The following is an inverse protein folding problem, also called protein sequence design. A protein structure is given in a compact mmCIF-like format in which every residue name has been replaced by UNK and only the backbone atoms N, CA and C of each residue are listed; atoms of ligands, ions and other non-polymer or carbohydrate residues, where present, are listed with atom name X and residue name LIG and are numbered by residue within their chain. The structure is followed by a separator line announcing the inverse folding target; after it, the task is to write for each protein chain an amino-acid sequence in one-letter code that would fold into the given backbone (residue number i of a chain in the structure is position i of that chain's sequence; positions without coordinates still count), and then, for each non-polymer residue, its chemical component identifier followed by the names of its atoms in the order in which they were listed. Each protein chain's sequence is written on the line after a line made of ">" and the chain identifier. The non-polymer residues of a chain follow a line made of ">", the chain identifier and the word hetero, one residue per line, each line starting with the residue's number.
data_IF_024478911038
#
_entry.id   IF_024478911038
#
_cell.length_a   1.000
_cell.length_b   1.000
_cell.length_c   1.000
_cell.angle_alpha   90.00
_cell.angle_beta   90.00
_cell.angle_gamma   90.00
#
_symmetry.space_group_name_H-M   'P 1'
#
loop_
_entity.id
_entity.type
_entity.pdbx_description
1 polymer ?
#
# COMPACT_ATOMS: atom_id res chain seq x y z
N UNK A 1 -21.04 -28.41 -17.83
CA UNK A 1 -21.09 -26.85 -16.71
C UNK A 1 -21.10 -27.65 -15.11
N UNK A 2 -20.29 -27.34 -14.33
CA UNK A 2 -19.82 -28.39 -13.24
C UNK A 2 -21.16 -27.86 -12.26
N UNK A 3 -21.22 -28.59 -11.59
CA UNK A 3 -22.98 -28.77 -11.11
C UNK A 3 -23.51 -27.23 -10.14
N UNK A 4 -22.16 -26.91 -9.07
CA UNK A 4 -22.52 -26.00 -8.76
C UNK A 4 -21.94 -24.55 -9.88
N UNK A 5 -21.35 -24.52 -10.82
CA UNK A 5 -21.41 -23.65 -11.46
C UNK A 5 -22.94 -22.83 -12.01
N UNK A 6 -23.91 -23.94 -12.52
CA UNK A 6 -25.26 -23.88 -12.71
C UNK A 6 -26.06 -23.53 -11.59
N UNK A 7 -25.96 -24.19 -10.40
CA UNK A 7 -27.04 -23.48 -9.47
C UNK A 7 -26.14 -21.83 -8.44
N UNK A 8 -25.30 -21.66 -9.10
CA UNK A 8 -24.93 -20.26 -9.03
C UNK A 8 -25.83 -19.76 -9.96
N UNK A 9 -25.55 -19.70 -11.02
CA UNK A 9 -26.34 -18.90 -12.18
C UNK A 9 -27.92 -18.81 -12.02
N UNK A 10 -28.53 -20.15 -11.86
CA UNK A 10 -29.65 -20.13 -12.39
C UNK A 10 -30.59 -19.84 -10.54
N UNK A 11 -30.06 -20.53 -9.36
CA UNK A 11 -30.31 -20.47 -7.91
C UNK A 11 -29.93 -19.51 -7.42
N UNK A 12 -29.75 -18.13 -7.87
CA UNK A 12 -29.15 -17.24 -6.85
C UNK A 12 -29.22 -17.30 -5.45
N UNK A 13 -30.70 -16.97 -5.08
CA UNK A 13 -31.09 -16.74 -4.19
C UNK A 13 -30.85 -17.80 -3.02
N UNK A 14 -30.73 -19.35 -3.40
CA UNK A 14 -30.04 -20.46 -2.69
C UNK A 14 -28.81 -20.95 -2.10
N UNK A 15 -28.25 -20.15 -3.40
CA UNK A 15 -26.71 -20.09 -3.10
C UNK A 15 -26.29 -19.21 -2.80
N UNK A 16 -27.29 -17.77 -2.44
CA UNK A 16 -26.70 -17.03 -1.50
C UNK A 16 -26.65 -17.37 -0.01
N UNK A 17 -28.01 -18.26 0.19
CA UNK A 17 -28.34 -19.03 1.17
C UNK A 17 -27.38 -19.75 1.64
N UNK A 18 -27.15 -20.82 1.16
CA UNK A 18 -25.89 -21.12 1.18
C UNK A 18 -24.48 -20.71 1.81
N UNK A 19 -24.22 -19.88 1.18
CA UNK A 19 -23.34 -19.04 1.43
C UNK A 19 -23.06 -18.19 2.82
N UNK A 20 -24.45 -17.74 3.00
CA UNK A 20 -24.37 -17.07 4.39
C UNK A 20 -24.65 -18.63 5.41
N UNK A 21 -25.06 -19.55 5.54
CA UNK A 21 -24.98 -20.44 6.59
C UNK A 21 -23.65 -21.53 6.65
N UNK A 22 -23.10 -21.09 5.24
CA UNK A 22 -21.31 -21.51 5.63
C UNK A 22 -20.46 -20.73 6.15
N UNK A 23 -20.79 -19.52 6.17
CA UNK A 23 -19.86 -18.27 6.64
C UNK A 23 -20.62 -18.04 8.67
N UNK A 24 -21.53 -18.66 8.85
CA UNK A 24 -22.26 -18.31 10.10
C UNK A 24 -21.47 -19.72 10.71
N UNK A 25 -21.87 -21.10 9.83
CA UNK A 25 -20.70 -21.93 10.62
C UNK A 25 -19.57 -22.22 10.60
N UNK A 26 -19.06 -21.51 9.91
CA UNK A 26 -17.35 -21.63 9.85
C UNK A 26 -16.74 -20.59 11.27
N UNK A 27 -17.49 -19.52 12.06
CA UNK A 27 -17.15 -19.13 12.76
C UNK A 27 -17.39 -19.58 14.08
N UNK A 28 -18.05 -20.51 14.62
CA UNK A 28 -17.48 -21.45 15.17
C UNK A 28 -16.81 -22.75 15.14
N UNK A 29 -16.39 -22.81 14.16
CA UNK A 29 -15.33 -24.07 14.13
C UNK A 29 -13.92 -23.51 14.86
N UNK A 30 -13.60 -24.20 15.92
CA UNK A 30 -12.10 -23.89 16.70
C UNK A 30 -11.24 -25.42 16.75
N UNK A 31 -10.01 -24.87 16.86
CA UNK A 31 -9.31 -26.06 16.78
C UNK A 31 -9.26 -27.68 18.20
N UNK A 32 -9.83 -26.86 19.27
CA UNK A 32 -9.93 -27.78 20.26
C UNK A 32 -11.40 -28.74 19.81
N UNK A 33 -12.28 -28.25 19.05
CA UNK A 33 -13.30 -28.13 19.05
C UNK A 33 -13.37 -29.98 18.62
N UNK A 34 -14.11 -31.01 19.29
CA UNK A 34 -14.51 -31.89 18.51
C UNK A 34 -16.07 -32.17 17.94
N UNK A 35 -16.55 -31.33 17.96
CA UNK A 35 -18.17 -31.16 17.60
C UNK A 35 -18.51 -30.99 15.83
N UNK A 36 -19.14 -31.79 15.66
CA UNK A 36 -19.78 -31.74 14.27
C UNK A 36 -20.41 -30.61 14.06
N UNK A 37 -19.88 -30.06 12.95
CA UNK A 37 -20.18 -29.09 11.78
C UNK A 37 -21.97 -30.05 10.73
N UNK A 38 -22.55 -28.75 11.10
CA UNK A 38 -23.30 -28.96 10.31
C UNK A 38 -23.97 -27.73 9.31
N UNK A 39 -24.27 -27.71 8.66
CA UNK A 39 -24.26 -27.10 7.28
C UNK A 39 -26.00 -27.58 6.41
N UNK A 40 -26.80 -26.78 6.63
CA UNK A 40 -28.32 -26.66 5.94
C UNK A 40 -27.68 -26.57 4.31
N UNK A 41 -28.02 -27.53 3.32
CA UNK A 41 -27.95 -27.29 2.09
C UNK A 41 -29.35 -27.17 1.18
N UNK A 42 -29.14 -26.11 0.44
CA UNK A 42 -30.41 -25.82 -0.31
C UNK A 42 -31.14 -27.18 -1.03
N UNK A 43 -32.49 -27.44 -1.09
CA UNK A 43 -32.95 -28.72 -1.62
C UNK A 43 -32.85 -28.55 -3.05
N UNK A 44 -32.98 -28.07 -4.38
CA UNK A 44 -32.83 -27.47 -4.93
C UNK A 44 -31.21 -28.37 -5.06
N UNK A 45 -30.08 -27.36 -5.02
CA UNK A 45 -28.80 -27.91 -4.91
C UNK A 45 -29.33 -29.64 -4.73
N UNK A 46 -29.72 -30.16 -3.33
CA UNK A 46 -29.91 -31.26 -3.81
C UNK A 46 -29.94 -32.17 -4.68
N UNK A 47 -31.42 -32.13 -5.06
CA UNK A 47 -31.99 -32.25 -6.55
C UNK A 47 -31.36 -32.24 -7.23
N UNK A 48 -31.02 -31.36 -8.25
CA UNK A 48 -29.99 -31.54 -9.02
C UNK A 48 -28.33 -32.40 -9.02
N UNK A 49 -27.98 -32.33 -7.38
CA UNK A 49 -26.53 -33.51 -7.18
C UNK A 49 -27.07 -34.84 -7.76
N UNK A 50 -28.50 -35.24 -7.16
CA UNK A 50 -29.01 -36.35 -7.30
C UNK A 50 -29.30 -36.86 -8.78
N UNK A 51 -29.76 -35.73 -9.76
CA UNK A 51 -29.74 -36.07 -10.87
C UNK A 51 -28.56 -36.40 -11.63
N UNK A 52 -27.23 -35.47 -11.30
CA UNK A 52 -26.21 -35.57 -11.73
C UNK A 52 -25.67 -37.14 -11.62
N UNK A 53 -25.46 -37.34 -10.32
CA UNK A 53 -24.48 -38.45 -10.16
C UNK A 53 -25.55 -39.59 -10.24
N UNK A 54 -26.18 -39.62 -10.68
CA UNK A 54 -27.44 -40.92 -10.24
C UNK A 54 -27.70 -41.95 -9.33
N UNK A 55 -27.30 -40.98 -7.69
CA UNK A 55 -27.22 -42.24 -6.79
C UNK A 55 -28.17 -40.66 -5.85
N UNK A 56 -28.43 -41.51 -4.78
CA UNK A 56 -28.81 -41.07 -3.26
C UNK A 56 -28.20 -40.25 -2.46
N UNK A 57 -28.72 -39.18 -2.16
CA UNK A 57 -26.93 -38.85 -1.08
C UNK A 57 -26.88 -39.76 0.36
N UNK A 58 -28.00 -40.51 0.23
CA UNK A 58 -27.35 -41.82 1.28
C UNK A 58 -26.34 -42.69 1.19
N UNK A 59 -26.22 -42.76 -0.09
CA UNK A 59 -25.19 -43.80 -0.63
C UNK A 59 -24.09 -43.42 -0.98
N UNK A 60 -24.02 -41.73 -1.11
CA UNK A 60 -22.85 -40.84 -1.32
C UNK A 60 -22.23 -40.66 0.55
N UNK A 61 -23.14 -40.78 1.28
CA UNK A 61 -23.08 -40.98 2.75
C UNK A 61 -22.16 -41.58 2.89
N UNK A 62 -22.82 -43.56 2.66
CA UNK A 62 -21.99 -44.49 3.06
C UNK A 62 -20.62 -44.80 2.52
N UNK A 63 -20.54 -43.78 1.54
CA UNK A 63 -18.89 -44.54 1.30
C UNK A 63 -17.94 -43.23 2.02
N UNK A 64 -18.32 -42.17 2.47
CA UNK A 64 -17.30 -41.47 3.69
C UNK A 64 -18.01 -41.07 5.19
N UNK A 65 -17.53 -42.02 6.50
CA UNK A 65 -17.56 -41.72 7.40
C UNK A 65 -17.41 -40.27 7.98
N UNK A 66 -16.79 -39.05 7.38
CA UNK A 66 -16.28 -37.83 7.80
C UNK A 66 -17.81 -36.85 7.36
N UNK A 67 -18.42 -37.38 6.11
CA UNK A 67 -19.42 -36.80 4.96
C UNK A 67 -20.57 -37.32 5.61
N UNK A 68 -21.59 -37.12 6.41
CA UNK A 68 -22.97 -37.73 6.42
C UNK A 68 -24.26 -36.64 6.01
N UNK A 69 -24.84 -36.82 4.93
CA UNK A 69 -26.17 -36.43 4.81
C UNK A 69 -26.98 -36.52 5.98
N UNK A 70 -28.08 -35.58 6.23
CA UNK A 70 -29.52 -36.20 7.16
C UNK A 70 -30.41 -34.87 6.45
N UNK A 71 -31.29 -35.57 6.05
CA UNK A 71 -32.15 -34.91 5.31
C UNK A 71 -31.52 -33.95 4.55
N UNK A 72 -31.89 -32.30 4.62
CA UNK A 72 -31.52 -31.49 3.78
C UNK A 72 -30.19 -31.04 4.62
N UNK A 73 -29.29 -31.42 5.37
CA UNK A 73 -28.40 -31.13 6.16
C UNK A 73 -26.80 -31.83 5.87
N UNK A 74 -25.87 -31.35 5.65
CA UNK A 74 -24.59 -31.76 5.83
C UNK A 74 -23.94 -31.95 6.68
N UNK A 75 -23.97 -33.20 7.53
CA UNK A 75 -22.95 -33.48 8.59
C UNK A 75 -21.46 -33.53 8.57
N UNK A 76 -20.73 -32.72 9.31
CA UNK A 76 -18.92 -33.02 8.84
C UNK A 76 -18.36 -33.45 10.27
N UNK A 77 -17.64 -34.18 10.27
CA UNK A 77 -16.78 -33.97 11.51
C UNK A 77 -15.85 -32.99 11.84
N UNK A 78 -15.49 -32.89 12.69
CA UNK A 78 -14.51 -31.78 13.25
C UNK A 78 -13.11 -31.49 12.57
N UNK A 79 -12.52 -32.98 12.34
CA UNK A 79 -11.25 -32.73 11.05
C UNK A 79 -11.57 -32.56 10.05
N UNK A 80 -12.93 -32.99 9.10
CA UNK A 80 -13.06 -32.69 7.81
C UNK A 80 -13.58 -30.87 7.69
N UNK A 81 -14.37 -30.64 8.97
CA UNK A 81 -14.90 -29.35 9.38
C UNK A 81 -13.33 -28.04 9.19
N UNK A 82 -12.37 -28.31 9.92
CA UNK A 82 -11.30 -27.95 10.52
C UNK A 82 -10.70 -27.83 8.99
N UNK A 83 -10.06 -28.73 8.07
CA UNK A 83 -9.89 -28.71 6.71
C UNK A 83 -9.87 -28.06 5.83
N UNK A 84 -11.27 -26.91 5.77
CA UNK A 84 -11.83 -26.08 4.97
C UNK A 84 -10.22 -24.65 5.28
N UNK A 85 -9.72 -24.51 6.51
CA UNK A 85 -8.87 -23.51 6.97
C UNK A 85 -7.60 -23.89 6.46
N UNK A 86 -7.44 -25.11 6.27
CA UNK A 86 -5.77 -25.44 5.95
C UNK A 86 -5.02 -24.46 5.00
N UNK A 87 -5.49 -25.02 3.70
CA UNK A 87 -5.08 -24.47 2.65
C UNK A 87 -5.22 -22.85 2.43
N UNK A 88 -5.72 -21.94 2.88
CA UNK A 88 -6.05 -20.91 2.95
C UNK A 88 -4.82 -19.89 4.33
N UNK A 89 -4.91 -20.43 5.87
CA UNK A 89 -4.11 -20.49 6.40
C UNK A 89 -2.68 -20.83 6.23
N UNK A 90 -2.49 -21.97 5.28
CA UNK A 90 -1.10 -21.90 4.94
C UNK A 90 -0.34 -21.32 3.95
N UNK A 91 -1.15 -20.63 3.13
CA UNK A 91 -0.51 -19.45 2.14
C UNK A 91 -0.58 -18.06 2.45
N UNK A 92 -1.70 -17.87 3.49
CA UNK A 92 -1.05 -16.76 4.58
C UNK A 92 0.11 -16.78 5.78
N UNK A 93 0.59 -17.75 5.92
CA UNK A 93 1.71 -18.10 6.46
C UNK A 93 2.87 -18.19 5.54
N UNK A 94 2.78 -18.45 4.30
CA UNK A 94 4.08 -18.41 3.36
C UNK A 94 4.09 -17.42 3.40
N UNK A 95 3.15 -16.75 2.90
CA UNK A 95 2.87 -14.69 2.28
C UNK A 95 4.36 -14.34 3.56
N UNK A 96 3.34 -14.51 4.60
CA UNK A 96 4.20 -13.52 6.01
C UNK A 96 5.66 -14.24 6.18
N UNK A 97 5.79 -15.82 6.26
CA UNK A 97 7.23 -16.02 6.23
C UNK A 97 7.94 -15.31 4.70
N UNK A 98 7.52 -15.42 3.55
CA UNK A 98 8.21 -14.35 2.29
C UNK A 98 8.26 -12.90 2.69
N UNK A 99 7.39 -12.17 3.45
CA UNK A 99 7.89 -10.64 3.96
C UNK A 99 8.78 -10.60 5.19
N UNK A 100 9.18 -11.74 5.76
CA UNK A 100 10.40 -11.80 7.13
C UNK A 100 11.68 -11.86 6.40
N UNK A 101 11.77 -12.49 4.96
CA UNK A 101 13.11 -12.84 4.33
C UNK A 101 13.42 -10.85 4.18
N UNK A 102 12.35 -10.29 4.03
CA UNK A 102 13.31 -8.78 3.55
C UNK A 102 13.57 -7.97 4.86
N UNK A 103 15.35 -7.47 4.17
CA UNK A 103 16.20 -6.98 5.34
C UNK A 103 15.14 -5.45 5.41
N UNK A 104 14.23 -4.98 5.24
CA UNK A 104 13.62 -3.96 5.62
C UNK A 104 12.49 -4.12 6.63
N UNK A 105 12.04 -5.42 7.16
CA UNK A 105 11.63 -5.64 8.02
C UNK A 105 12.26 -6.19 9.49
N UNK A 106 13.65 -6.20 8.97
CA UNK A 106 14.27 -6.98 10.15
C UNK A 106 13.94 -5.78 11.50
N UNK A 107 13.89 -6.51 12.49
CA UNK A 107 13.37 -6.28 14.25
C UNK A 107 11.85 -6.08 14.05
N UNK A 108 11.06 -6.65 13.41
CA UNK A 108 9.83 -6.62 13.71
C UNK A 108 9.56 -7.40 14.62
N UNK A 109 8.17 -7.26 15.81
CA UNK A 109 8.38 -7.89 17.10
C UNK A 109 6.95 -8.37 17.33
N UNK A 110 6.06 -7.42 16.20
CA UNK A 110 4.37 -7.82 16.26
C UNK A 110 4.23 -8.38 15.01
N UNK A 111 2.80 -9.29 15.00
CA UNK A 111 1.46 -9.77 13.41
C UNK A 111 0.54 -8.78 14.48
N UNK A 112 0.37 -8.05 13.60
CA UNK A 112 -1.25 -6.97 13.42
C UNK A 112 -2.33 -8.00 12.89
N UNK A 113 -3.44 -8.68 13.38
CA UNK A 113 -4.35 -9.21 12.39
C UNK A 113 -5.55 -8.66 12.41
N UNK A 114 -5.93 -8.04 11.43
CA UNK A 114 -6.91 -7.34 10.65
C UNK A 114 -8.25 -7.87 10.47
N UNK A 115 -9.27 -7.50 9.82
CA UNK A 115 -10.22 -8.19 8.71
C UNK A 115 -10.86 -9.04 9.24
N UNK A 116 -12.08 -9.40 9.14
CA UNK A 116 -12.93 -10.43 9.33
C UNK A 116 -12.32 -11.71 9.81
N UNK A 117 -11.63 -12.13 8.42
CA UNK A 117 -11.10 -13.53 8.73
C UNK A 117 -9.96 -13.92 10.25
N UNK A 118 -9.37 -12.61 10.38
CA UNK A 118 -8.62 -12.55 11.65
C UNK A 118 -9.34 -12.60 12.72
N UNK A 119 -10.74 -13.19 12.78
CA UNK A 119 -11.37 -13.51 14.06
C UNK A 119 -11.85 -14.86 13.81
N UNK A 120 -10.92 -15.34 12.68
CA UNK A 120 -11.23 -16.94 13.06
C UNK A 120 -10.30 -17.65 14.18
N UNK A 121 -10.86 -18.25 15.13
CA UNK A 121 -10.03 -19.01 15.98
C UNK A 121 -8.90 -20.05 15.33
N UNK A 122 -9.30 -20.70 14.02
CA UNK A 122 -8.21 -21.28 13.43
C UNK A 122 -7.17 -20.78 12.44
N UNK A 123 -7.58 -19.46 12.26
CA UNK A 123 -6.46 -18.95 11.50
C UNK A 123 -5.44 -18.33 12.65
N UNK A 124 -5.86 -17.68 13.87
CA UNK A 124 -5.26 -17.15 14.76
C UNK A 124 -4.21 -18.52 15.57
N UNK A 125 -4.42 -19.45 15.78
CA UNK A 125 -3.97 -20.63 16.37
C UNK A 125 -2.81 -21.26 15.38
N UNK A 126 -3.19 -21.18 14.26
CA UNK A 126 -2.32 -21.58 12.70
C UNK A 126 -1.36 -20.31 12.61
N UNK A 127 -1.41 -19.16 12.94
CA UNK A 127 -0.35 -17.82 12.90
C UNK A 127 0.44 -17.89 14.15
N UNK A 128 -0.64 -18.22 15.41
CA UNK A 128 0.56 -18.24 16.51
C UNK A 128 2.12 -19.56 16.60
N UNK A 129 1.00 -20.39 16.15
CA UNK A 129 2.29 -21.90 15.95
C UNK A 129 3.28 -21.38 15.19
N UNK A 130 2.49 -21.06 14.01
CA UNK A 130 4.23 -20.92 12.73
C UNK A 130 4.94 -19.38 13.68
N UNK A 131 4.28 -18.14 14.11
CA UNK A 131 5.23 -17.34 14.25
C UNK A 131 5.52 -16.97 16.07
N UNK A 132 5.90 -18.49 16.59
CA UNK A 132 5.67 -18.04 18.27
C UNK A 132 6.79 -17.20 18.89
N UNK A 133 7.26 -16.44 18.13
CA UNK A 133 8.41 -15.58 18.63
C UNK A 133 7.83 -14.07 18.29
N UNK A 134 6.64 -13.96 17.82
CA UNK A 134 5.87 -12.62 17.22
C UNK A 134 5.05 -12.66 18.28
N UNK A 135 4.76 -10.94 18.81
CA UNK A 135 3.42 -10.75 19.76
C UNK A 135 2.18 -10.97 18.26
N UNK A 136 1.56 -11.56 18.78
CA UNK A 136 0.08 -11.62 17.91
C UNK A 136 -1.17 -10.74 18.21
N UNK A 137 -1.25 -9.90 18.04
CA UNK A 137 -2.23 -8.87 18.16
C UNK A 137 -3.79 -8.94 17.15
N UNK A 138 -4.82 -9.14 17.93
CA UNK A 138 -5.97 -9.19 17.46
C UNK A 138 -7.05 -8.03 18.03
N UNK A 139 -6.76 -7.04 16.76
CA UNK A 139 -8.24 -6.02 17.53
C UNK A 139 -9.37 -6.60 18.39
N UNK A 140 -9.61 -5.87 19.24
CA UNK A 140 -11.46 -6.51 19.05
C UNK A 140 -12.05 -5.71 18.14
N UNK A 141 -13.42 -6.45 17.65
CA UNK A 141 -14.28 -6.16 16.36
C UNK A 141 -12.65 -6.08 14.78
N UNK A 142 -12.17 -7.02 14.58
CA UNK A 142 -11.00 -6.97 13.78
C UNK A 142 -11.71 -6.62 12.38
N UNK A 143 -12.49 -6.63 12.34
CA UNK A 143 -13.70 -6.85 11.19
C UNK A 143 -13.77 -5.49 10.30
N UNK A 144 -13.65 -4.06 11.64
CA UNK A 144 -13.50 -2.91 11.25
C UNK A 144 -12.58 -1.70 12.27
N UNK A 145 -11.89 -3.04 12.30
CA UNK A 145 -10.45 -2.05 12.94
C UNK A 145 -10.07 -1.02 12.12
N UNK A 146 -9.30 -1.52 10.81
CA UNK A 146 -9.08 -0.30 9.46
C UNK A 146 -9.89 0.85 9.91
N UNK A 147 -11.16 0.76 9.55
CA UNK A 147 -12.27 2.14 9.63
C UNK A 147 -12.25 2.74 10.82
N UNK A 148 -12.11 2.28 12.13
CA UNK A 148 -11.90 2.85 13.43
C UNK A 148 -10.61 3.65 13.57
N UNK A 149 -9.39 3.35 12.83
CA UNK A 149 -8.59 3.65 12.68
C UNK A 149 -8.60 4.66 11.62
N UNK A 150 -9.33 5.19 10.90
CA UNK A 150 -8.99 5.71 9.28
C UNK A 150 -9.72 7.11 10.30
N UNK A 151 -11.42 6.56 11.04
CA UNK A 151 -11.69 7.90 12.10
C UNK A 151 -11.13 8.51 12.77
N UNK A 152 -10.17 7.49 13.60
CA UNK A 152 -9.38 8.12 14.53
C UNK A 152 -7.72 9.15 14.22
N UNK A 153 -7.89 8.70 13.35
CA UNK A 153 -6.64 9.22 11.89
C UNK A 153 -7.27 10.30 11.72
N UNK A 154 -8.74 11.12 10.81
CA UNK A 154 -8.93 12.04 10.54
C UNK A 154 -9.66 12.73 11.56
N UNK A 155 -9.91 12.83 12.61
CA UNK A 155 -9.54 13.47 14.06
C UNK A 155 -7.89 14.65 14.49
N UNK A 156 -7.62 13.12 14.54
CA UNK A 156 -6.02 13.45 14.60
C UNK A 156 -5.00 12.88 13.61
N UNK A 157 -4.66 13.53 12.68
CA UNK A 157 -3.50 13.18 11.84
C UNK A 157 -2.23 12.93 12.60
N UNK A 158 -1.49 13.73 13.94
CA UNK A 158 -0.66 13.46 14.10
C UNK A 158 -0.29 12.36 15.37
N UNK A 159 -0.99 11.41 15.34
CA UNK A 159 -1.19 10.24 15.90
C UNK A 159 0.47 9.44 14.94
N UNK A 160 0.18 9.45 13.78
CA UNK A 160 1.44 8.71 13.02
C UNK A 160 2.68 9.78 13.13
N UNK A 161 3.44 9.31 13.69
CA UNK A 161 4.98 10.57 13.91
C UNK A 161 5.87 10.70 12.55
N UNK A 162 6.01 9.83 11.68
CA UNK A 162 6.98 9.67 10.58
C UNK A 162 6.45 9.55 9.63
N UNK A 163 6.73 9.61 8.07
CA UNK A 163 6.47 8.59 7.32
C UNK A 163 7.89 8.85 6.44
N UNK A 164 7.77 7.62 5.79
CA UNK A 164 9.07 6.97 4.97
C UNK A 164 8.71 7.39 4.03
N UNK A 165 9.96 8.28 3.46
CA UNK A 165 10.06 8.82 1.73
C UNK A 165 10.13 7.69 0.90
N UNK A 166 8.79 7.33 -0.14
CA UNK A 166 8.90 6.19 -0.53
C UNK A 166 9.86 6.22 -2.27
N UNK A 167 9.49 7.73 -2.53
CA UNK A 167 10.92 7.60 -3.62
C UNK A 167 12.11 8.91 -3.23
N UNK A 168 12.91 8.91 -4.20
CA UNK A 168 13.75 10.81 -3.81
C UNK A 168 12.98 11.65 -4.73
N UNK A 169 13.07 12.81 -3.52
CA UNK A 169 12.13 13.78 -4.43
C UNK A 169 13.58 14.57 -4.57
N UNK A 170 13.13 15.34 -5.50
CA UNK A 170 14.06 16.95 -5.82
C UNK A 170 13.48 17.62 -7.10
N UNK A 171 13.90 18.76 -7.48
CA UNK A 171 13.85 19.52 -8.70
C UNK A 171 14.87 19.28 -9.74
N UNK A 172 14.57 19.61 -11.12
CA UNK A 172 15.81 19.70 -11.86
C UNK A 172 16.32 21.28 -12.00
N UNK A 173 17.78 21.29 -11.39
CA UNK A 173 18.42 22.47 -11.76
C UNK A 173 19.79 22.89 -12.40
N UNK A 174 20.17 23.76 -12.83
CA UNK A 174 21.52 24.15 -13.39
C UNK A 174 22.64 24.28 -12.31
N UNK A 175 23.57 23.53 -12.47
CA UNK A 175 24.63 23.61 -11.49
C UNK A 175 25.80 24.15 -11.91
N UNK A 176 26.70 24.21 -10.92
CA UNK A 176 28.18 24.90 -11.84
C UNK A 176 28.54 23.37 -12.28
N UNK A 177 28.85 23.65 -13.77
CA UNK A 177 29.48 22.16 -14.23
C UNK A 177 31.18 22.02 -13.39
N UNK A 178 31.08 20.70 -13.42
CA UNK A 178 32.21 20.14 -13.23
C UNK A 178 33.27 19.37 -14.19
N UNK A 179 34.34 20.28 -14.56
CA UNK A 179 35.06 19.64 -15.83
C UNK A 179 35.55 17.95 -15.30
N UNK A 180 35.41 17.10 -15.77
CA UNK A 180 35.63 15.37 -16.46
C UNK A 180 34.61 15.05 -15.11
N UNK A 181 34.30 15.50 -14.81
CA UNK A 181 33.00 15.08 -13.95
C UNK A 181 31.44 14.58 -14.25
N UNK A 182 30.94 15.82 -15.08
CA UNK A 182 29.24 15.86 -15.84
C UNK A 182 29.42 15.75 -17.17
N UNK A 183 28.77 15.21 -17.47
CA UNK A 183 28.34 15.05 -19.44
C UNK A 183 28.12 16.49 -20.24
N UNK A 184 29.48 15.99 -20.74
CA UNK A 184 29.81 17.61 -21.53
C UNK A 184 28.31 18.00 -22.89
N UNK A 185 27.62 16.74 -23.13
CA UNK A 185 26.53 16.89 -23.65
C UNK A 185 25.26 17.79 -23.04
N UNK A 186 25.59 18.03 -21.69
CA UNK A 186 24.86 18.51 -20.81
C UNK A 186 25.29 20.35 -20.32
N UNK A 187 26.48 20.56 -20.66
CA UNK A 187 26.96 21.87 -20.81
C UNK A 187 26.00 22.74 -21.36
N UNK A 188 26.58 23.94 -20.51
CA UNK A 188 25.38 25.07 -21.00
C UNK A 188 26.37 26.84 -20.66
N UNK A 189 26.71 27.24 -21.09
CA UNK A 189 27.41 28.79 -20.94
C UNK A 189 26.78 29.69 -20.65
N UNK A 190 26.49 30.40 -19.73
CA UNK A 190 25.35 31.40 -19.18
C UNK A 190 26.48 32.91 -18.74
N UNK A 191 26.63 33.72 -19.50
CA UNK A 191 27.25 35.16 -19.16
C UNK A 191 28.81 34.72 -18.77
N UNK A 192 29.58 34.15 -19.85
CA UNK A 192 30.59 33.12 -19.47
C UNK A 192 30.97 32.05 -18.70
N UNK A 193 29.52 31.96 -17.40
CA UNK A 193 29.91 30.66 -16.93
C UNK A 193 29.66 29.32 -17.48
N UNK A 194 30.20 28.56 -16.66
CA UNK A 194 29.75 26.77 -17.52
C UNK A 194 28.98 26.35 -16.08
N UNK A 195 27.39 25.66 -16.77
CA UNK A 195 26.56 25.17 -15.94
C UNK A 195 26.74 24.03 -16.68
N UNK A 196 25.77 22.58 -15.65
CA UNK A 196 25.35 21.16 -16.07
C UNK A 196 24.22 21.78 -15.93
N UNK A 197 23.41 21.46 -17.18
CA UNK A 197 21.63 21.04 -17.06
C UNK A 197 21.73 19.75 -16.40
N UNK A 198 19.85 19.69 -16.24
CA UNK A 198 19.24 18.66 -15.80
C UNK A 198 19.57 17.93 -14.46
N UNK A 199 20.50 18.73 -13.79
CA UNK A 199 21.15 18.33 -12.42
C UNK A 199 19.94 17.75 -11.58
N UNK A 200 20.11 16.78 -10.65
CA UNK A 200 19.12 16.47 -9.85
C UNK A 200 19.40 17.14 -8.25
N UNK A 201 18.70 17.79 -7.58
CA UNK A 201 18.89 18.67 -6.93
C UNK A 201 17.52 18.01 -5.57
N UNK A 202 18.53 16.99 -4.96
CA UNK A 202 18.05 16.16 -3.78
C UNK A 202 17.58 16.42 -3.01
N UNK A 203 15.66 17.01 -2.69
CA UNK A 203 15.41 17.18 -1.24
C UNK A 203 14.66 16.36 -0.47
N UNK A 204 14.87 15.35 -0.56
CA UNK A 204 13.90 14.14 0.36
C UNK A 204 14.79 12.74 0.07
N UNK A 205 15.73 11.69 0.32
CA UNK A 205 16.00 10.67 0.28
C UNK A 205 14.85 9.31 0.30
N UNK A 206 15.03 8.90 -0.86
CA UNK A 206 14.35 7.63 -0.62
C UNK A 206 14.53 6.62 0.65
N UNK A 207 13.38 6.44 1.29
CA UNK A 207 13.96 5.73 3.01
C UNK A 207 13.99 6.82 4.00
N UNK A 208 14.35 7.93 3.80
CA UNK A 208 14.44 9.11 4.66
C UNK A 208 13.16 9.24 5.21
N UNK A 209 12.87 9.11 7.07
CA UNK A 209 12.45 9.23 7.99
C UNK A 209 11.83 10.92 7.83
N UNK A 210 10.73 11.37 7.52
CA UNK A 210 9.98 12.98 7.39
C UNK A 210 9.16 13.15 8.73
N UNK A 211 9.40 13.71 9.70
CA UNK A 211 7.96 14.10 10.50
C UNK A 211 7.40 14.58 10.32
N UNK A 212 5.92 14.58 10.72
CA UNK A 212 4.70 15.09 9.83
C UNK A 212 4.78 16.79 10.25
N UNK A 213 4.35 17.66 9.06
CA UNK A 213 4.74 19.32 9.46
C UNK A 213 6.19 19.46 9.07
N UNK A 214 7.27 18.60 9.26
CA UNK A 214 8.55 19.19 8.87
C UNK A 214 8.65 19.47 7.57
N UNK A 215 9.31 20.01 6.72
CA UNK A 215 9.93 21.03 5.63
C UNK A 215 11.71 20.30 5.40
N UNK A 216 11.23 19.33 4.41
CA UNK A 216 12.92 18.41 4.33
C UNK A 216 13.86 19.64 4.05
N UNK A 217 14.95 19.32 4.19
CA UNK A 217 16.39 20.37 4.45
C UNK A 217 16.11 21.37 2.74
N UNK A 218 15.84 23.07 2.85
CA UNK A 218 16.01 23.99 2.22
C UNK A 218 16.92 23.48 1.32
N UNK A 219 16.93 23.93 0.12
CA UNK A 219 17.92 24.47 -0.78
C UNK A 219 17.41 25.59 -1.54
N UNK A 220 18.70 26.99 -1.96
CA UNK A 220 18.57 27.97 -2.57
C UNK A 220 18.87 27.82 -4.02
N UNK A 221 17.87 28.82 -4.53
CA UNK A 221 17.73 28.48 -6.03
C UNK A 221 18.00 29.74 -6.62
N UNK A 222 18.54 29.83 -7.45
CA UNK A 222 19.15 32.04 -8.02
C UNK A 222 18.98 31.49 -9.42
N UNK A 223 18.76 33.06 -9.68
CA UNK A 223 18.42 32.95 -11.41
C UNK A 223 19.83 32.60 -12.11
N UNK A 224 19.57 32.50 -13.08
CA UNK A 224 21.59 32.15 -14.43
C UNK A 224 22.13 33.78 -14.73
N UNK A 225 21.10 34.25 -14.55
CA UNK A 225 21.03 35.78 -15.51
C UNK A 225 20.57 37.08 -14.53
N UNK A 226 20.65 38.23 -14.55
CA UNK A 226 20.31 39.18 -13.96
C UNK A 226 19.05 39.60 -13.94
N UNK A 227 18.63 39.80 -15.52
CA UNK A 227 17.67 40.20 -16.22
C UNK A 227 16.36 38.98 -15.66
N UNK A 228 16.90 37.77 -15.45
CA UNK A 228 15.76 36.77 -15.84
C UNK A 228 14.64 36.86 -14.43
N UNK A 229 13.55 37.21 -15.15
CA UNK A 229 12.08 37.28 -14.61
C UNK A 229 11.35 36.22 -14.23
N UNK A 230 11.80 35.05 -14.42
CA UNK A 230 11.04 33.91 -13.59
C UNK A 230 11.74 32.89 -13.37
N UNK A 231 11.77 32.31 -12.20
CA UNK A 231 12.45 30.83 -12.25
C UNK A 231 11.56 29.80 -12.27
N UNK A 232 12.15 28.81 -13.06
CA UNK A 232 10.77 27.52 -13.06
C UNK A 232 11.67 26.31 -12.36
N UNK A 233 11.22 25.60 -11.82
CA UNK A 233 11.52 24.20 -10.78
C UNK A 233 10.96 23.17 -11.08
N UNK A 234 11.71 22.40 -12.51
CA UNK A 234 10.75 20.86 -12.73
C UNK A 234 10.71 20.20 -11.87
N UNK A 235 9.73 19.35 -10.64
CA UNK A 235 10.02 18.08 -9.73
C UNK A 235 9.48 17.21 -10.51
N UNK A 236 10.82 16.49 -9.65
CA UNK A 236 10.78 14.93 -10.46
C UNK A 236 11.33 13.94 -8.87
N UNK A 237 10.73 12.66 -8.90
CA UNK A 237 10.75 11.37 -8.75
C UNK A 237 12.15 10.75 -9.08
N UNK A 238 12.29 9.95 -8.09
CA UNK A 238 13.34 8.77 -8.67
C UNK A 238 13.53 7.38 -7.98
N UNK A 239 13.58 6.22 -8.28
CA UNK A 239 13.31 5.27 -7.31
C UNK A 239 14.97 4.83 -7.08
N UNK A 240 15.98 5.74 -7.26
CA UNK A 240 17.41 6.01 -7.02
C UNK A 240 17.37 6.28 -5.82
N UNK A 241 18.19 5.93 -4.65
CA UNK A 241 18.65 6.58 -3.61
C UNK A 241 19.39 7.90 -4.15
N UNK A 242 20.08 8.25 -4.82
CA UNK A 242 21.21 9.52 -5.42
C UNK A 242 21.37 9.44 -6.86
N UNK A 243 20.21 9.66 -7.67
CA UNK A 243 20.03 10.18 -9.05
C UNK A 243 21.34 11.70 -9.28
N UNK A 244 21.53 11.83 -10.17
CA UNK A 244 22.73 12.46 -10.14
C UNK A 244 22.06 13.28 -11.33
N UNK A 245 21.20 13.13 -12.45
CA UNK A 245 19.90 13.97 -13.26
C UNK A 245 18.60 13.67 -13.40
N UNK A 246 17.92 14.26 -13.67
CA UNK A 246 16.92 14.60 -14.19
C UNK A 246 15.78 13.40 -15.33
N UNK A 247 16.96 12.84 -15.71
CA UNK A 247 16.48 12.65 -17.44
C UNK A 247 17.61 10.88 -17.11
N UNK A 248 17.68 10.29 -15.72
CA UNK A 248 17.90 8.60 -15.76
C UNK A 248 16.79 8.01 -16.34
N UNK A 249 16.86 6.71 -16.01
CA UNK A 249 15.24 5.84 -16.67
C UNK A 249 14.50 6.36 -14.99
N UNK A 250 15.16 6.05 -14.20
CA UNK A 250 13.88 5.89 -12.81
C UNK A 250 13.17 7.11 -12.68
N UNK A 251 13.95 8.03 -13.18
CA UNK A 251 13.40 9.82 -12.85
C UNK A 251 11.58 10.15 -13.66
N UNK A 252 10.94 10.52 -12.56
CA UNK A 252 9.56 10.70 -13.37
C UNK A 252 9.54 11.56 -12.50
N UNK A 253 8.51 13.05 -13.98
CA UNK A 253 8.46 14.05 -13.84
C UNK A 253 6.82 14.66 -13.05
N UNK A 254 6.33 15.25 -12.10
CA UNK A 254 5.45 15.54 -11.53
C UNK A 254 5.05 16.82 -11.79
N UNK A 255 5.42 17.58 -11.84
CA UNK A 255 5.26 19.11 -12.43
C UNK A 255 6.22 20.11 -12.34
N UNK A 256 5.72 21.51 -12.24
CA UNK A 256 6.38 22.67 -11.92
C UNK A 256 6.28 23.41 -10.79
N UNK A 257 7.66 24.22 -10.19
CA UNK A 257 7.58 25.26 -9.52
C UNK A 257 7.55 26.51 -10.17
N UNK A 258 7.37 27.34 -10.22
CA UNK A 258 6.88 28.52 -10.94
C UNK A 258 7.32 29.43 -10.25
N UNK A 259 8.19 30.66 -10.14
CA UNK A 259 8.11 32.01 -9.06
C UNK A 259 8.54 32.60 -10.25
N UNK A 260 8.00 33.61 -9.62
CA UNK A 260 7.54 35.65 -10.58
C UNK A 260 9.24 36.04 -9.70
N UNK A 261 9.58 36.21 -10.23
CA UNK A 261 11.33 36.84 -10.26
C UNK A 261 11.01 38.26 -11.39
N UNK A 262 9.95 38.98 -11.33
CA UNK A 262 9.99 40.57 -12.18
C UNK A 262 10.88 41.72 -11.55
N UNK A 263 10.93 41.58 -10.31
CA UNK A 263 12.28 42.08 -9.74
C UNK A 263 13.66 42.04 -9.53
N UNK A 264 13.97 42.81 -10.37
CA UNK A 264 15.46 42.42 -11.02
C UNK A 264 16.34 43.31 -10.01
N UNK A 265 15.98 43.80 -9.06
CA UNK A 265 17.12 44.03 -7.96
C UNK A 265 17.73 43.34 -7.44
N UNK A 266 18.75 42.99 -7.41
CA UNK A 266 19.91 42.48 -6.77
C UNK A 266 20.36 41.14 -7.85
N UNK A 267 20.07 41.03 -9.23
CA UNK A 267 20.61 40.24 -10.12
C UNK A 267 20.78 39.15 -10.30
N UNK A 268 21.51 38.64 -10.02
CA UNK A 268 22.24 37.00 -9.42
C UNK A 268 21.52 36.34 -8.33
N UNK A 269 21.74 37.67 -7.55
CA UNK A 269 21.53 36.99 -6.01
C UNK A 269 20.56 37.08 -5.32
N UNK A 270 19.25 37.21 -6.29
CA UNK A 270 18.17 37.36 -5.45
C UNK A 270 17.69 35.65 -5.30
N UNK A 271 17.54 35.67 -4.14
CA UNK A 271 17.24 34.02 -3.68
C UNK A 271 15.87 33.18 -3.73
N UNK A 272 15.42 32.26 -3.86
CA UNK A 272 14.06 31.19 -3.67
C UNK A 272 14.52 30.16 -2.87
N UNK A 273 14.17 29.78 -1.72
CA UNK A 273 14.27 29.20 -0.90
C UNK A 273 13.36 28.04 -1.39
N UNK A 274 13.80 26.64 -1.10
CA UNK A 274 12.86 25.86 -1.40
C UNK A 274 12.86 24.63 -0.51
N UNK A 275 11.59 24.38 -0.18
CA UNK A 275 11.48 23.17 1.06
C UNK A 275 10.43 22.63 0.64
N UNK A 276 10.25 20.95 0.65
CA UNK A 276 9.17 19.99 0.49
C UNK A 276 8.34 19.38 1.79
N UNK A 277 7.48 19.21 1.90
CA UNK A 277 6.21 19.09 3.26
C UNK A 277 5.12 17.88 2.94
N UNK A 278 5.11 17.12 4.04
CA UNK A 278 4.63 15.61 4.14
C UNK A 278 4.11 15.76 5.32
N UNK A 279 2.78 16.31 4.96
CA UNK A 279 1.63 16.42 5.55
C UNK A 279 0.31 15.86 5.39
N UNK A 280 -0.08 14.86 4.41
CA UNK A 280 -1.11 14.14 4.49
C UNK A 280 -0.74 12.82 3.27
N UNK A 281 -1.44 12.59 2.38
CA UNK A 281 -1.60 11.53 1.43
C UNK A 281 -0.43 12.64 0.27
N UNK A 282 -0.36 13.73 0.46
CA UNK A 282 -0.17 14.93 -0.92
C UNK A 282 1.52 15.29 -0.22
N UNK A 283 1.96 15.58 -1.21
CA UNK A 283 3.55 16.06 -1.09
C UNK A 283 2.62 17.66 -1.81
N UNK A 284 3.49 18.36 -0.75
CA UNK A 284 3.72 20.25 -0.95
C UNK A 284 4.66 20.54 -1.06
N UNK A 285 5.22 21.57 -2.27
CA UNK A 285 6.41 21.86 -2.61
C UNK A 285 6.29 23.48 -2.58
N UNK A 286 6.91 23.79 -1.56
CA UNK A 286 7.03 25.46 -1.18
C UNK A 286 8.40 26.57 -1.94
N UNK A 287 8.23 27.44 -2.80
CA UNK A 287 9.16 28.45 -2.86
C UNK A 287 9.07 29.93 -1.86
N UNK A 288 9.94 29.90 -0.93
CA UNK A 288 9.81 31.48 -0.34
C UNK A 288 10.73 32.28 -1.34
N UNK A 289 10.77 33.44 -1.63
CA UNK A 289 11.37 34.53 -2.28
C UNK A 289 11.80 35.80 -1.05
N UNK A 290 13.00 35.19 -0.95
CA UNK A 290 14.13 35.90 0.29
C UNK A 290 13.80 37.14 0.43
N UNK A 291 13.52 38.32 -0.59
CA UNK A 291 13.68 39.28 -0.49
C UNK A 291 12.14 40.49 -0.10
N UNK A 292 11.21 39.37 -0.21
CA UNK A 292 9.40 39.70 -0.09
C UNK A 292 9.27 38.99 0.69
N UNK A 293 9.70 37.42 1.00
CA UNK A 293 8.83 36.29 2.26
C UNK A 293 7.64 36.29 1.25
N UNK A 294 7.24 36.29 -0.20
CA UNK A 294 6.19 35.67 -0.75
C UNK A 294 6.29 33.78 -0.84
N UNK A 295 5.34 33.72 -0.80
CA UNK A 295 5.55 31.98 -0.68
C UNK A 295 4.45 31.58 -1.68
N UNK A 296 5.40 30.64 -2.97
CA UNK A 296 4.85 30.37 -3.79
C UNK A 296 4.93 28.55 -3.79
N UNK A 297 3.53 28.07 -4.12
CA UNK A 297 3.58 26.45 -4.15
C UNK A 297 3.56 26.03 -5.45
N UNK A 298 4.08 25.08 -5.79
CA UNK A 298 4.00 24.07 -6.79
C UNK A 298 2.60 23.72 -7.70
N UNK A 299 2.44 23.64 -8.59
CA UNK A 299 1.79 22.69 -10.01
C UNK A 299 1.77 21.47 -10.17
N UNK A 300 0.88 20.62 -9.48
CA UNK A 300 1.37 19.46 -9.90
C UNK A 300 0.31 19.29 -11.10
N UNK A 301 0.92 17.88 -11.96
CA UNK A 301 -0.19 17.67 -13.02
C UNK A 301 -0.19 15.81 -12.99
N UNK A 302 -1.36 15.80 -11.76
CA UNK A 302 -1.62 14.15 -11.18
C UNK A 302 -2.62 13.90 -12.30
N UNK A 303 -2.71 14.62 -13.77
CA UNK A 303 -3.89 13.59 -14.37
C UNK A 303 -3.26 13.14 -15.39
N UNK A 304 -2.36 11.98 -15.57
CA UNK A 304 -1.96 11.01 -16.24
C UNK A 304 -1.87 9.77 -16.17
#
# INVERSE_FOLDING_TARGET
>A
METMEVFREEDKLEYLSLCREFEMKKRDIRPDSKAKCTIRVPVCLIERLQDVKGMSLKEVSSSNKSIVWVGDKLRLDAETAKSFFTEASRQIIDHISGIFEESAVVGTEAIVMVGDFSESPMLQEAIKTAFPNMTVIIPNEAGVAVLKGAVQFGFNPQVISPRIGRFTYGVSTNKRFRPHTDPEDKKQIVNGIMYCRKRFGKHVERGQSIEQGEVSEQQTYNPLTADQNRIILPIYVSLSIDPQYVDEEDCTYLGDLEVDMSDIQGGCEREVVVGMRFGGPDIAVEAIVKATGEIVNARFNCLR
#
